data_IF_962547934515
#
_entry.id   IF_962547934515
#
_cell.length_a   1.000
_cell.length_b   1.000
_cell.length_c   1.000
_cell.angle_alpha   90.00
_cell.angle_beta   90.00
_cell.angle_gamma   90.00
#
_symmetry.space_group_name_H-M   'P 1'
#
loop_
_entity.id
_entity.type
_entity.pdbx_description
1 polymer ?
#
# COMPACT_ATOMS: atom_id res chain seq x y z
N UNK A 1 -50.24 55.27 -20.67
CA UNK A 1 -49.77 54.29 -19.43
C UNK A 1 -48.92 52.95 -20.09
N UNK A 2 -47.72 52.65 -19.65
CA UNK A 2 -46.95 51.60 -18.88
C UNK A 2 -47.06 50.47 -20.66
N UNK A 3 -45.91 50.14 -21.39
CA UNK A 3 -44.71 49.69 -20.33
C UNK A 3 -43.59 49.58 -21.10
N UNK A 4 -42.08 49.40 -20.56
CA UNK A 4 -40.76 49.42 -20.66
C UNK A 4 -40.65 48.29 -20.71
N UNK A 5 -40.28 47.63 -21.13
CA UNK A 5 -39.83 45.77 -21.40
C UNK A 5 -37.96 45.69 -20.96
N UNK A 6 -37.69 45.69 -20.23
CA UNK A 6 -36.66 45.25 -19.63
C UNK A 6 -36.09 43.68 -20.00
N UNK A 7 -35.11 43.99 -21.60
CA UNK A 7 -34.99 42.46 -21.47
C UNK A 7 -33.34 42.25 -20.65
N UNK A 8 -33.59 41.45 -19.57
CA UNK A 8 -32.34 41.09 -18.48
C UNK A 8 -31.91 39.80 -19.11
N UNK A 9 -30.36 40.15 -19.49
CA UNK A 9 -29.67 38.96 -20.05
C UNK A 9 -28.82 38.33 -19.24
N UNK A 10 -29.43 36.73 -19.05
CA UNK A 10 -28.56 36.02 -18.08
C UNK A 10 -27.49 35.61 -19.01
N UNK A 11 -26.59 36.46 -17.86
CA UNK A 11 -25.11 35.29 -18.59
C UNK A 11 -24.98 34.21 -17.57
N UNK A 12 -25.39 32.87 -18.20
CA UNK A 12 -25.26 32.08 -17.45
C UNK A 12 -23.83 31.74 -17.42
N UNK A 13 -22.61 31.94 -16.12
CA UNK A 13 -21.78 31.65 -15.78
C UNK A 13 -21.64 29.57 -15.77
N UNK A 14 -21.04 29.06 -16.75
CA UNK A 14 -20.67 27.59 -16.66
C UNK A 14 -19.65 27.87 -16.01
N UNK A 15 -20.10 26.77 -14.54
CA UNK A 15 -19.06 26.37 -13.72
C UNK A 15 -18.30 25.11 -14.25
N UNK A 16 -17.12 25.07 -14.47
CA UNK A 16 -16.24 24.18 -15.38
C UNK A 16 -16.25 22.92 -14.07
N UNK A 17 -17.08 21.72 -13.62
CA UNK A 17 -16.71 21.08 -13.08
C UNK A 17 -15.56 20.50 -13.11
N UNK A 18 -14.53 20.38 -12.37
CA UNK A 18 -13.41 20.04 -12.58
C UNK A 18 -13.59 18.36 -12.55
N UNK A 19 -13.50 17.06 -13.41
CA UNK A 19 -13.41 16.31 -13.32
C UNK A 19 -12.64 15.28 -12.11
N UNK A 20 -13.53 14.34 -11.60
CA UNK A 20 -12.33 13.49 -10.55
C UNK A 20 -10.92 12.68 -11.48
N UNK A 21 -11.18 13.01 -12.77
CA UNK A 21 -10.11 12.37 -13.34
C UNK A 21 -8.69 13.76 -13.90
N UNK A 22 -8.97 14.92 -13.05
CA UNK A 22 -7.95 15.39 -12.87
C UNK A 22 -6.66 14.80 -12.04
N UNK A 23 -6.80 14.22 -11.26
CA UNK A 23 -6.29 14.16 -9.71
C UNK A 23 -5.10 12.92 -10.04
N UNK A 24 -4.81 12.04 -10.80
CA UNK A 24 -4.05 11.18 -11.35
C UNK A 24 -3.28 11.20 -12.64
N UNK A 25 -1.67 11.32 -12.16
CA UNK A 25 -1.09 11.49 -13.09
C UNK A 25 -0.37 10.45 -13.71
N UNK A 26 0.15 9.41 -14.97
CA UNK A 26 1.09 8.54 -14.97
C UNK A 26 2.63 9.70 -14.89
N UNK A 27 3.43 9.55 -14.15
CA UNK A 27 4.44 9.60 -14.05
C UNK A 27 5.34 9.02 -15.01
N UNK A 28 5.40 8.21 -14.99
CA UNK A 28 6.58 7.04 -15.89
C UNK A 28 6.13 5.59 -16.17
N UNK A 29 6.79 5.01 -16.96
CA UNK A 29 6.93 3.70 -16.77
C UNK A 29 7.85 3.22 -15.75
N UNK A 30 7.94 1.65 -15.36
CA UNK A 30 8.54 1.43 -14.40
C UNK A 30 9.81 0.62 -15.01
N UNK A 31 10.83 0.35 -14.96
CA UNK A 31 12.27 -0.31 -14.97
C UNK A 31 11.52 -1.80 -15.54
N UNK A 32 11.54 -1.99 -17.00
CA UNK A 32 11.34 -3.56 -17.91
C UNK A 32 11.51 -4.35 -16.89
N UNK A 33 12.58 -4.31 -16.01
CA UNK A 33 12.87 -5.59 -15.34
C UNK A 33 12.15 -5.93 -14.12
N UNK A 34 11.16 -4.90 -13.39
CA UNK A 34 10.30 -5.13 -12.37
C UNK A 34 9.40 -5.44 -13.61
N UNK A 35 8.93 -6.67 -13.43
CA UNK A 35 7.80 -7.40 -13.93
C UNK A 35 5.99 -7.02 -13.13
N UNK A 36 6.29 -7.32 -11.47
CA UNK A 36 5.47 -7.81 -10.61
C UNK A 36 5.21 -6.64 -9.23
N UNK A 37 5.65 -5.59 -9.97
CA UNK A 37 5.94 -4.65 -8.77
C UNK A 37 4.50 -4.87 -7.68
N UNK A 38 4.81 -5.03 -6.32
CA UNK A 38 3.83 -5.37 -5.46
C UNK A 38 3.91 -4.20 -4.33
N UNK A 39 5.11 -3.05 -4.43
CA UNK A 39 5.45 -2.13 -3.33
C UNK A 39 5.57 -0.80 -3.76
N UNK A 40 5.69 -0.03 -2.74
CA UNK A 40 6.24 1.48 -3.32
C UNK A 40 6.59 1.90 -2.11
N UNK A 41 7.73 2.07 -2.14
CA UNK A 41 8.09 2.85 -1.02
C UNK A 41 9.52 4.18 -1.09
N UNK A 42 9.45 5.30 -0.43
CA UNK A 42 10.55 5.87 -0.21
C UNK A 42 10.85 6.32 1.26
N UNK A 43 12.34 5.92 1.52
CA UNK A 43 12.92 5.97 2.53
C UNK A 43 13.44 7.08 2.80
N UNK A 44 14.03 7.54 4.43
CA UNK A 44 14.66 8.73 4.65
C UNK A 44 16.31 8.40 3.73
N UNK A 45 16.64 7.55 4.13
CA UNK A 45 18.09 7.38 3.55
C UNK A 45 18.05 7.32 2.24
N UNK A 46 17.32 7.58 0.72
CA UNK A 46 17.07 7.63 -0.34
C UNK A 46 16.12 8.26 -1.03
N UNK A 47 16.21 9.28 -2.21
CA UNK A 47 15.37 9.51 -2.82
C UNK A 47 15.18 8.68 -3.93
N UNK A 48 15.21 7.37 -3.77
CA UNK A 48 14.81 6.24 -4.94
C UNK A 48 13.81 5.66 -4.11
N UNK A 49 12.91 5.24 -5.19
CA UNK A 49 11.66 4.54 -5.30
C UNK A 49 11.99 3.17 -5.04
N UNK A 50 11.10 2.54 -4.13
CA UNK A 50 11.85 1.33 -3.95
C UNK A 50 10.79 0.08 -3.49
N UNK A 51 10.62 -0.82 -4.26
CA UNK A 51 9.93 -1.43 -4.58
C UNK A 51 10.18 -3.04 -4.32
N UNK A 52 9.52 -4.10 -4.53
CA UNK A 52 9.62 -5.66 -4.51
C UNK A 52 8.76 -6.19 -5.98
N UNK A 53 8.95 -7.64 -6.05
CA UNK A 53 7.97 -8.51 -6.78
C UNK A 53 7.51 -9.86 -5.68
N UNK A 54 6.60 -10.03 -6.04
CA UNK A 54 6.00 -11.28 -5.19
C UNK A 54 6.23 -13.09 -5.22
N UNK A 55 5.63 -13.90 -5.10
CA UNK A 55 6.09 -14.72 -4.79
C UNK A 55 6.53 -15.62 -5.95
N UNK A 56 7.74 -16.46 -6.21
CA UNK A 56 8.44 -16.98 -7.00
C UNK A 56 9.15 -16.41 -7.77
N UNK A 57 9.63 -15.03 -7.57
CA UNK A 57 10.20 -13.76 -7.56
C UNK A 57 11.95 -13.79 -7.01
N UNK A 58 12.69 -13.31 -7.59
CA UNK A 58 13.75 -13.25 -6.86
C UNK A 58 13.66 -12.51 -5.57
N UNK A 59 14.54 -12.81 -4.74
CA UNK A 59 14.48 -11.96 -3.02
C UNK A 59 15.18 -10.73 -3.45
N UNK A 60 14.99 -9.56 -4.41
CA UNK A 60 15.60 -8.55 -4.81
C UNK A 60 15.01 -7.30 -4.35
N UNK A 61 15.29 -6.22 -3.67
CA UNK A 61 14.71 -5.12 -3.12
C UNK A 61 14.65 -3.93 -4.32
N UNK A 62 14.72 -3.00 -5.16
CA UNK A 62 14.83 -2.86 -6.42
C UNK A 62 14.15 -1.10 -6.28
N UNK A 63 15.25 -0.16 -6.31
CA UNK A 63 15.79 1.30 -6.65
C UNK A 63 15.69 1.83 -8.00
N UNK A 64 14.54 2.77 -8.10
CA UNK A 64 13.93 3.40 -9.21
C UNK A 64 13.79 5.04 -9.29
N UNK A 65 14.15 5.77 -10.23
CA UNK A 65 13.65 7.00 -9.92
C UNK A 65 12.31 7.35 -10.97
N UNK A 66 11.85 8.34 -10.16
CA UNK A 66 10.31 9.48 -10.83
C UNK A 66 10.53 9.49 -12.15
N UNK A 67 12.12 8.76 -13.00
CA UNK A 67 11.84 9.05 -14.24
C UNK A 67 12.07 6.95 -14.74
N UNK A 68 12.03 6.67 -13.97
CA UNK A 68 11.44 5.05 -14.08
C UNK A 68 12.94 4.59 -14.72
N UNK A 69 14.18 5.18 -14.23
CA UNK A 69 15.61 4.63 -14.01
C UNK A 69 16.20 3.70 -13.08
N UNK A 70 15.99 2.48 -13.27
CA UNK A 70 16.72 1.88 -12.14
C UNK A 70 18.16 1.98 -11.86
N UNK A 71 18.47 2.37 -10.48
CA UNK A 71 19.27 2.52 -9.69
C UNK A 71 19.89 1.78 -8.99
N UNK A 72 18.92 0.83 -8.52
CA UNK A 72 19.51 -0.31 -7.34
C UNK A 72 18.94 -1.58 -7.16
N UNK A 73 19.39 -2.54 -7.34
CA UNK A 73 19.31 -3.91 -7.44
C UNK A 73 19.47 -4.75 -5.99
N UNK A 74 19.31 -5.34 -5.07
CA UNK A 74 20.07 -5.71 -3.66
C UNK A 74 19.47 -6.62 -3.07
N UNK A 75 20.22 -7.66 -3.61
CA UNK A 75 19.76 -9.10 -3.47
C UNK A 75 19.74 -9.65 -1.72
N UNK A 76 18.51 -10.26 -1.08
CA UNK A 76 18.95 -9.74 0.65
C UNK A 76 18.87 -11.39 0.34
N UNK A 77 20.26 -12.01 0.75
CA UNK A 77 21.15 -13.09 1.03
C UNK A 77 20.45 -14.24 1.85
N UNK A 78 19.74 -13.37 3.14
CA UNK A 78 19.85 -14.30 4.05
C UNK A 78 18.06 -14.81 4.38
N UNK A 79 17.36 -14.63 3.68
CA UNK A 79 15.80 -15.08 3.92
C UNK A 79 15.27 -15.10 2.52
N UNK A 80 13.88 -15.69 1.83
CA UNK A 80 13.68 -16.30 0.67
C UNK A 80 12.08 -15.36 0.89
N UNK A 81 11.82 -15.17 -0.60
CA UNK A 81 10.45 -14.70 -0.74
C UNK A 81 9.55 -15.85 -0.48
N UNK A 82 9.06 -15.84 0.11
CA UNK A 82 7.67 -17.05 0.44
C UNK A 82 6.62 -16.19 0.05
N UNK A 83 6.25 -15.25 0.32
CA UNK A 83 5.23 -14.01 -0.45
C UNK A 83 5.27 -12.90 0.02
N UNK A 84 6.13 -12.02 -0.39
CA UNK A 84 6.60 -10.99 -0.05
C UNK A 84 5.38 -9.92 -1.05
N UNK A 85 4.73 -9.01 -0.06
CA UNK A 85 3.52 -8.22 -0.80
C UNK A 85 3.97 -6.87 -0.81
N UNK A 86 4.50 -5.88 0.40
CA UNK A 86 4.87 -4.53 0.59
C UNK A 86 6.03 -4.24 1.54
N UNK A 87 6.48 -2.87 1.33
CA UNK A 87 7.28 -2.57 2.13
C UNK A 87 7.01 -0.83 2.80
N UNK A 88 7.63 -0.60 3.74
CA UNK A 88 7.31 0.31 4.88
C UNK A 88 8.78 0.79 4.68
N UNK A 89 9.09 1.85 5.75
CA UNK A 89 10.86 2.41 6.20
C UNK A 89 10.56 3.34 7.63
N UNK A 90 11.42 2.67 8.48
CA UNK A 90 11.49 4.12 9.91
C UNK A 90 11.76 5.41 9.61
N UNK A 91 12.21 6.11 10.44
CA UNK A 91 12.26 7.45 10.91
C UNK A 91 14.04 7.16 10.84
N UNK A 92 15.01 6.40 10.85
CA UNK A 92 16.11 6.12 10.71
C UNK A 92 16.29 5.81 8.86
N UNK A 93 15.21 5.62 8.11
CA UNK A 93 15.61 5.28 6.83
C UNK A 93 15.88 3.77 6.55
N UNK A 94 15.49 2.85 7.86
CA UNK A 94 15.58 1.29 7.51
C UNK A 94 14.24 1.12 6.65
N UNK A 95 14.48 -0.20 5.90
CA UNK A 95 13.20 -0.49 4.96
C UNK A 95 12.79 -1.72 5.97
N UNK A 96 11.69 -2.24 5.44
CA UNK A 96 11.08 -3.35 6.23
C UNK A 96 10.05 -4.12 4.97
N UNK A 97 10.64 -5.42 4.80
CA UNK A 97 9.59 -6.19 3.48
C UNK A 97 8.65 -6.91 3.85
N UNK A 98 7.47 -7.00 4.00
CA UNK A 98 6.68 -7.95 4.80
C UNK A 98 6.82 -9.05 3.83
N UNK A 99 6.63 -9.89 4.39
CA UNK A 99 6.77 -11.68 3.65
C UNK A 99 5.41 -12.25 4.34
N UNK A 100 4.38 -11.64 3.97
CA UNK A 100 2.93 -11.78 5.14
C UNK A 100 2.26 -12.81 3.82
N UNK A 101 2.48 -12.42 2.47
CA UNK A 101 1.16 -13.06 1.96
C UNK A 101 0.73 -14.64 2.24
N UNK A 102 -1.07 -15.03 2.01
CA UNK A 102 -1.25 -15.82 2.35
C UNK A 102 -2.85 -15.95 2.15
N UNK A 103 -2.84 -15.85 0.70
CA UNK A 103 -3.84 -16.31 0.03
C UNK A 103 -4.51 -17.31 0.44
N UNK A 104 -3.81 -18.32 0.62
CA UNK A 104 -5.00 -19.67 0.90
C UNK A 104 -4.95 -19.71 2.32
N UNK A 105 -4.86 -18.56 3.17
CA UNK A 105 -4.26 -18.81 4.88
C UNK A 105 -4.24 -19.97 5.32
N UNK A 106 -2.93 -20.53 4.83
CA UNK A 106 -2.62 -21.78 5.27
C UNK A 106 -0.90 -22.06 5.72
N UNK A 107 0.02 -20.58 5.76
CA UNK A 107 0.81 -20.35 6.19
C UNK A 107 1.13 -19.77 7.87
N UNK A 108 1.90 -20.36 8.23
CA UNK A 108 2.35 -19.87 9.51
C UNK A 108 3.70 -19.29 9.75
N UNK A 109 4.51 -19.03 8.66
CA UNK A 109 5.75 -18.32 8.70
C UNK A 109 6.02 -16.93 8.38
N UNK A 110 4.56 -16.31 9.05
CA UNK A 110 4.97 -14.71 8.27
C UNK A 110 5.62 -14.11 9.06
N UNK A 111 6.51 -12.99 8.26
CA UNK A 111 7.53 -12.50 8.93
C UNK A 111 7.65 -11.04 8.46
N UNK A 112 7.92 -10.20 8.98
CA UNK A 112 8.66 -8.98 8.29
C UNK A 112 10.21 -8.76 8.29
N UNK A 113 10.82 -8.47 7.30
CA UNK A 113 12.48 -8.64 7.56
C UNK A 113 13.05 -6.88 7.03
N UNK A 114 13.92 -6.43 8.50
CA UNK A 114 14.20 -5.31 8.51
C UNK A 114 15.87 -5.06 7.43
N UNK A 115 15.77 -4.42 6.67
CA UNK A 115 17.42 -3.89 5.62
C UNK A 115 17.17 -2.63 6.17
N UNK A 116 19.01 -2.00 6.96
CA UNK A 116 19.63 -1.17 7.17
C UNK A 116 19.42 -0.17 6.21
N UNK A 117 19.35 1.12 6.67
CA UNK A 117 19.68 2.00 5.74
C UNK A 117 20.85 2.23 5.27
N UNK A 118 22.15 1.94 6.24
CA UNK A 118 23.24 1.81 4.99
C UNK A 118 23.56 0.99 4.24
N UNK A 119 22.96 -0.21 4.25
CA UNK A 119 22.79 -1.59 3.00
C UNK A 119 22.13 -0.78 1.66
N UNK A 120 21.28 -0.01 2.08
CA UNK A 120 20.64 0.70 0.28
C UNK A 120 21.52 1.25 -0.46
N UNK A 121 23.21 1.41 0.33
CA UNK A 121 23.82 1.68 -1.26
C UNK A 121 24.61 0.56 -2.12
N UNK A 122 24.64 -0.73 -1.04
CA UNK A 122 25.24 -1.73 -1.74
C UNK A 122 24.35 -2.52 -2.80
N UNK A 123 24.98 -3.48 -3.48
CA UNK A 123 24.28 -4.67 -4.50
C UNK A 123 24.04 -6.02 -3.97
N UNK A 124 23.90 -5.90 -2.28
CA UNK A 124 23.62 -7.40 -1.77
C UNK A 124 23.53 -6.85 -0.04
N UNK A 125 22.75 -6.97 1.17
CA UNK A 125 22.26 -7.18 1.96
C UNK A 125 22.15 -8.44 2.63
N UNK A 126 21.92 -8.19 3.97
CA UNK A 126 21.16 -8.95 4.85
C UNK A 126 19.90 -8.69 5.56
N UNK A 127 19.04 -9.39 5.71
CA UNK A 127 17.94 -9.06 6.98
C UNK A 127 18.73 -8.96 8.05
N UNK A 128 18.57 -7.92 9.08
CA UNK A 128 19.61 -7.63 10.42
C UNK A 128 18.42 -7.78 11.60
N UNK A 129 17.07 -8.08 10.92
CA UNK A 129 16.33 -8.54 11.99
C UNK A 129 15.04 -9.00 10.92
N UNK A 130 14.11 -10.11 11.91
CA UNK A 130 13.31 -10.83 11.44
C UNK A 130 12.31 -11.05 12.43
N UNK A 131 11.22 -10.21 12.15
CA UNK A 131 9.70 -10.25 13.33
C UNK A 131 8.88 -11.50 12.58
N UNK A 132 8.94 -12.23 13.60
CA UNK A 132 7.99 -12.92 13.26
C UNK A 132 6.70 -12.88 13.50
N UNK A 133 5.79 -13.17 13.35
CA UNK A 133 3.78 -13.35 14.09
C UNK A 133 3.35 -14.03 13.47
N UNK A 134 1.87 -14.29 14.62
CA UNK A 134 0.63 -15.26 14.22
C UNK A 134 -0.41 -14.28 14.60
N UNK A 135 -1.66 -14.99 13.85
CA UNK A 135 -3.02 -14.27 14.57
C UNK A 135 -3.51 -15.39 15.54
N UNK A 136 -3.59 -15.16 16.68
CA UNK A 136 -4.61 -15.69 17.69
C UNK A 136 -5.88 -15.99 17.30
N UNK A 137 -6.34 -16.01 16.76
CA UNK A 137 -7.64 -16.07 16.29
C UNK A 137 -7.93 -17.14 15.08
N UNK A 138 -6.53 -17.41 14.50
CA UNK A 138 -6.53 -18.65 13.09
C UNK A 138 -5.85 -19.93 14.10
N UNK A 139 -6.93 -20.82 14.04
CA UNK A 139 -6.77 -22.05 14.65
C UNK A 139 -6.88 -23.06 13.69
N UNK A 140 -6.75 -22.62 12.53
CA UNK A 140 -7.13 -23.35 11.44
C UNK A 140 -6.32 -23.02 10.03
N UNK A 141 -5.51 -24.16 9.35
CA UNK A 141 -4.68 -23.92 8.49
C UNK A 141 -4.82 -24.81 7.12
N UNK A 142 -6.11 -24.49 6.36
CA UNK A 142 -6.64 -23.24 6.08
C UNK A 142 -7.62 -23.21 7.33
N UNK A 143 -8.24 -22.02 7.65
CA UNK A 143 -9.69 -21.78 8.11
C UNK A 143 -10.62 -22.24 6.73
N UNK A 144 -11.62 -22.61 7.00
CA UNK A 144 -13.18 -22.16 6.19
C UNK A 144 -13.05 -21.01 5.04
N UNK A 145 -13.67 -21.72 4.18
CA UNK A 145 -13.67 -20.54 2.84
C UNK A 145 -14.01 -19.67 3.39
N UNK A 146 -15.09 -19.15 4.11
CA UNK A 146 -16.28 -18.33 4.56
C UNK A 146 -15.10 -17.40 5.73
N UNK A 147 -14.40 -18.16 6.29
CA UNK A 147 -13.43 -17.38 7.67
C UNK A 147 -11.78 -17.00 7.13
N UNK A 148 -11.29 -17.50 5.71
CA UNK A 148 -10.17 -16.83 5.38
C UNK A 148 -10.09 -14.86 5.35
N UNK A 149 -9.59 -14.58 6.33
CA UNK A 149 -9.07 -12.68 6.37
C UNK A 149 -7.65 -12.82 7.40
N UNK A 150 -7.04 -13.91 7.15
CA UNK A 150 -5.66 -13.56 7.62
C UNK A 150 -4.62 -13.66 6.69
N UNK A 151 -5.07 -13.03 5.35
CA UNK A 151 -3.99 -12.74 4.16
C UNK A 151 -4.18 -11.25 4.54
N UNK A 152 -2.26 -11.04 4.56
CA UNK A 152 -2.14 -9.74 4.54
C UNK A 152 -1.48 -9.10 3.33
N UNK A 153 -1.88 -7.85 3.16
CA UNK A 153 -1.22 -7.40 1.78
C UNK A 153 -0.20 -5.76 1.86
N UNK A 154 -0.75 -5.21 2.73
CA UNK A 154 0.05 -3.84 3.18
C UNK A 154 -0.11 -3.82 4.74
N UNK A 155 0.84 -2.78 5.23
CA UNK A 155 1.28 -2.43 6.40
C UNK A 155 1.98 -1.06 5.84
N UNK A 156 2.51 -0.72 7.40
CA UNK A 156 3.27 0.24 7.26
C UNK A 156 3.93 0.51 9.07
N UNK A 157 5.30 0.53 8.99
CA UNK A 157 5.75 0.97 10.70
C UNK A 157 5.54 2.35 11.37
N UNK A 158 4.87 2.41 11.89
CA UNK A 158 4.47 4.09 13.35
C UNK A 158 5.34 3.70 14.50
N UNK A 159 5.63 4.39 15.29
CA UNK A 159 6.35 3.86 16.55
C UNK A 159 6.86 2.66 16.92
N UNK A 160 7.56 2.24 16.06
CA UNK A 160 7.89 0.79 16.61
C UNK A 160 7.33 -0.23 16.64
N UNK A 161 6.06 -0.07 16.22
CA UNK A 161 4.99 -1.15 15.72
C UNK A 161 4.65 -1.11 13.75
N UNK A 162 4.24 -2.51 13.77
CA UNK A 162 4.05 -3.06 12.57
C UNK A 162 2.40 -2.91 12.39
N UNK A 163 1.85 -2.23 11.80
CA UNK A 163 0.22 -1.90 11.59
C UNK A 163 0.30 -2.66 10.09
N UNK A 164 -0.60 -4.24 10.21
CA UNK A 164 -1.08 -5.03 9.13
C UNK A 164 -2.60 -4.42 8.72
N UNK A 165 -2.55 -4.37 7.65
CA UNK A 165 -3.95 -4.72 6.95
C UNK A 165 -4.55 -5.72 6.13
N UNK A 166 -5.65 -6.51 6.40
CA UNK A 166 -6.00 -8.12 5.94
C UNK A 166 -6.53 -7.68 4.31
N UNK A 167 -5.90 -8.10 3.74
CA UNK A 167 -7.13 -8.75 2.48
C UNK A 167 -8.06 -9.95 2.80
N UNK A 168 -9.44 -9.73 2.59
CA UNK A 168 -10.18 -10.92 2.82
C UNK A 168 -10.60 -11.50 1.22
N UNK A 169 -9.98 -12.99 1.61
CA UNK A 169 -10.48 -13.96 0.95
C UNK A 169 -10.95 -15.35 1.24
N UNK A 170 -12.30 -14.72 1.72
CA UNK A 170 -13.64 -15.28 2.41
C UNK A 170 -14.37 -15.46 0.97
N UNK A 171 -14.76 -16.40 0.75
CA UNK A 171 -15.93 -16.81 0.04
C UNK A 171 -17.39 -16.20 -0.14
N UNK A 172 -17.32 -15.07 1.33
CA UNK A 172 -18.33 -14.04 1.62
C UNK A 172 -17.61 -12.75 1.32
N UNK A 173 -16.93 -12.29 0.09
CA UNK A 173 -16.26 -11.26 0.48
C UNK A 173 -17.38 -10.09 0.69
N UNK A 174 -16.85 -8.80 1.52
CA UNK A 174 -17.37 -8.01 1.60
C UNK A 174 -16.55 -6.77 1.24
N UNK A 175 -15.74 -6.74 1.40
CA UNK A 175 -14.46 -5.59 1.80
C UNK A 175 -13.83 -5.36 2.54
N UNK A 176 -14.02 -6.49 4.21
CA UNK A 176 -13.31 -5.73 5.03
C UNK A 176 -12.04 -6.16 5.23
N UNK A 177 -11.54 -5.12 5.45
CA UNK A 177 -9.88 -5.33 6.01
C UNK A 177 -9.96 -5.21 7.80
N UNK A 178 -8.85 -5.89 8.12
CA UNK A 178 -8.52 -5.86 9.71
C UNK A 178 -7.71 -5.25 9.85
N UNK A 179 -7.33 -4.44 10.78
CA UNK A 179 -6.25 -3.36 10.98
C UNK A 179 -5.83 -4.40 12.10
N UNK A 180 -4.43 -5.04 12.32
CA UNK A 180 -3.54 -5.48 13.26
C UNK A 180 -2.53 -4.52 13.95
N UNK A 181 -1.73 -5.18 14.45
CA UNK A 181 -1.06 -4.40 15.19
C UNK A 181 0.52 -5.39 15.94
N UNK A 182 1.65 -5.19 15.22
CA UNK A 182 2.67 -6.25 16.42
C UNK A 182 3.74 -5.10 16.32
N UNK A 183 4.49 -5.98 17.45
CA UNK A 183 5.78 -5.18 18.06
C UNK A 183 7.01 -5.07 16.86
N UNK A 184 7.86 -4.35 16.23
CA UNK A 184 8.88 -4.52 15.88
C UNK A 184 10.21 -5.15 16.53
N UNK A 185 9.71 -6.19 16.80
CA UNK A 185 10.70 -7.21 17.78
C UNK A 185 10.93 -8.23 17.32
N UNK A 186 12.26 -8.64 17.12
CA UNK A 186 12.83 -10.09 16.58
C UNK A 186 13.42 -10.71 17.84
N UNK A 187 13.19 -12.21 17.65
CA UNK A 187 13.69 -12.97 18.32
C UNK A 187 12.74 -14.13 19.39
N UNK A 188 11.84 -13.92 18.98
CA UNK A 188 10.34 -14.17 19.22
C UNK A 188 9.26 -14.27 18.18
N UNK A 189 8.44 -15.19 17.95
CA UNK A 189 6.78 -14.94 17.22
C UNK A 189 5.90 -14.14 17.91
N UNK A 190 5.89 -13.36 17.46
CA UNK A 190 4.67 -12.21 18.70
C UNK A 190 3.23 -12.62 17.96
N UNK A 191 2.35 -12.08 19.04
CA UNK A 191 0.86 -12.34 18.44
C UNK A 191 0.63 -11.21 17.80
N UNK A 192 -0.26 -11.37 16.60
CA UNK A 192 -0.67 -10.03 16.30
C UNK A 192 -1.97 -9.81 16.92
N UNK A 193 -2.15 -8.21 17.44
CA UNK A 193 -2.86 -7.85 17.98
C UNK A 193 -3.84 -6.86 17.37
N UNK A 194 -5.27 -7.29 16.98
CA UNK A 194 -6.32 -6.92 16.34
C UNK A 194 -6.83 -5.35 17.26
N UNK A 195 -7.62 -4.56 16.26
CA UNK A 195 -7.19 -2.99 16.50
C UNK A 195 -8.79 -2.71 16.34
N UNK A 196 -9.12 -2.58 14.89
CA UNK A 196 -10.39 -2.53 14.37
C UNK A 196 -10.35 -3.15 12.88
N UNK A 197 -11.56 -3.08 12.22
CA UNK A 197 -11.89 -3.67 10.88
C UNK A 197 -12.55 -1.98 10.00
N UNK A 198 -12.30 -2.01 9.04
CA UNK A 198 -12.80 -1.30 7.59
C UNK A 198 -14.13 -2.09 6.50
N UNK A 199 -14.93 -1.78 6.19
CA UNK A 199 -15.89 -2.22 4.76
C UNK A 199 -14.90 -1.86 3.78
N UNK A 200 -14.87 -1.63 2.94
CA UNK A 200 -14.63 -0.85 1.64
C UNK A 200 -15.12 -1.00 0.56
N UNK A 201 -15.87 -1.66 -0.08
CA UNK A 201 -17.21 -2.40 -0.82
C UNK A 201 -16.65 -4.17 -1.08
N UNK A 202 -18.34 -4.70 -1.54
CA UNK A 202 -18.50 -5.96 -2.25
C UNK A 202 -17.64 -6.32 -3.26
N UNK A 203 -16.98 -5.81 -4.09
CA UNK A 203 -16.49 -6.15 -5.33
C UNK A 203 -14.75 -6.48 -4.88
N UNK A 204 -14.87 -7.58 -5.12
CA UNK A 204 -13.35 -8.30 -4.31
C UNK A 204 -12.24 -7.74 -5.42
N UNK A 205 -12.39 -7.90 -6.95
CA UNK A 205 -11.91 -6.71 -8.34
C UNK A 205 -11.44 -5.68 -7.60
N UNK A 206 -12.35 -4.46 -6.94
CA UNK A 206 -12.07 -3.23 -7.31
C UNK A 206 -11.73 -2.53 -5.62
N UNK A 207 -12.24 -3.55 -4.57
CA UNK A 207 -12.19 -3.40 -3.09
C UNK A 207 -11.39 -3.74 -2.25
N UNK A 208 -10.59 -5.02 -2.60
CA UNK A 208 -9.42 -5.42 -1.98
C UNK A 208 -8.50 -4.97 -1.57
N UNK A 209 -8.11 -4.86 -0.89
CA UNK A 209 -7.03 -3.74 -0.04
C UNK A 209 -5.61 -4.43 -0.48
N UNK A 210 -4.67 -3.54 -1.03
CA UNK A 210 -3.54 -4.07 -1.69
C UNK A 210 -2.40 -2.96 -1.58
N UNK A 211 -2.34 -2.36 -1.11
CA UNK A 211 -1.22 -1.72 -0.17
C UNK A 211 -1.71 -0.44 0.96
N UNK A 212 -0.46 -0.35 1.77
CA UNK A 212 -0.96 0.94 2.56
C UNK A 212 0.53 1.81 3.00
N UNK A 213 -0.03 2.75 3.30
CA UNK A 213 0.98 3.85 3.87
C UNK A 213 0.35 4.93 4.78
N UNK A 214 1.12 5.19 6.09
CA UNK A 214 0.96 7.04 6.64
C UNK A 214 1.67 8.26 5.75
N UNK A 215 1.13 9.00 6.04
CA UNK A 215 2.13 10.46 5.99
C UNK A 215 3.30 11.01 6.36
N UNK A 216 3.92 11.38 5.71
CA UNK A 216 5.20 11.81 6.62
C UNK A 216 4.93 12.84 7.82
N UNK A 217 3.56 13.35 8.40
CA UNK A 217 3.29 14.32 9.20
C UNK A 217 2.09 13.18 10.62
N UNK A 218 2.42 11.95 10.06
CA UNK A 218 1.74 11.33 10.44
C UNK A 218 0.57 11.11 10.83
N UNK A 219 -0.19 12.19 9.54
CA UNK A 219 -1.72 12.34 10.20
C UNK A 219 -2.91 12.34 9.35
N UNK A 220 -2.18 11.01 8.19
CA UNK A 220 -2.92 10.73 7.06
C UNK A 220 -2.75 9.24 6.80
N UNK A 221 -3.32 8.18 6.85
CA UNK A 221 -3.17 7.01 6.41
C UNK A 221 -4.35 6.48 5.13
N UNK A 222 -3.29 5.99 4.35
CA UNK A 222 -4.35 5.87 2.78
C UNK A 222 -3.58 4.13 2.88
N UNK A 223 -4.93 3.52 2.32
CA UNK A 223 -5.07 2.26 1.69
C UNK A 223 -5.62 2.55 0.33
N UNK A 224 -5.00 1.59 -0.24
CA UNK A 224 -4.95 1.43 -2.17
C UNK A 224 -5.58 0.20 -2.09
N UNK A 225 -6.59 0.24 -3.49
CA UNK A 225 -7.01 -0.87 -4.42
C UNK A 225 -6.46 -1.34 -5.79
N UNK A 226 -7.37 -1.79 -6.56
CA UNK A 226 -6.95 -1.85 -7.79
C UNK A 226 -7.66 -0.27 -8.47
N UNK A 227 -8.23 0.31 -8.26
CA UNK A 227 -8.90 1.54 -9.00
C UNK A 227 -9.48 2.79 -7.53
N UNK A 228 -9.50 2.77 -6.35
CA UNK A 228 -9.36 3.31 -5.56
C UNK A 228 -8.60 3.43 -4.70
N UNK A 229 -8.41 4.89 -3.29
CA UNK A 229 -7.70 5.19 -2.55
C UNK A 229 -8.83 5.23 -1.79
N UNK A 230 -8.44 5.20 -0.26
CA UNK A 230 -9.19 5.29 0.49
C UNK A 230 -8.39 6.11 1.34
N UNK A 231 -8.59 7.68 1.98
CA UNK A 231 -7.81 8.29 3.14
C UNK A 231 -8.34 8.45 4.48
N UNK A 232 -7.65 8.20 5.47
CA UNK A 232 -8.20 8.45 6.74
C UNK A 232 -7.72 9.28 7.52
N UNK A 233 -8.36 10.13 7.91
CA UNK A 233 -7.60 11.15 9.02
C UNK A 233 -8.65 11.45 10.71
N UNK A 234 -8.16 12.54 11.07
CA UNK A 234 -8.81 12.68 12.90
C UNK A 234 -8.80 11.22 13.40
N UNK A 235 -7.97 10.36 13.64
CA UNK A 235 -8.44 9.18 14.15
C UNK A 235 -7.74 9.25 15.21
N UNK A 236 -8.16 8.44 16.62
CA UNK A 236 -7.72 8.57 17.70
C UNK A 236 -6.45 7.34 18.36
N UNK A 237 -5.63 7.53 18.42
CA UNK A 237 -4.52 6.68 18.65
C UNK A 237 -4.12 5.97 17.43
N UNK A 238 -3.71 4.86 17.82
CA UNK A 238 -3.58 3.67 16.04
C UNK A 238 -4.76 3.06 16.24
N UNK A 239 -5.84 3.27 16.43
CA UNK A 239 -7.34 2.89 15.62
C UNK A 239 -7.69 3.66 14.22
N UNK A 240 -6.93 3.70 13.15
CA UNK A 240 -6.86 4.49 11.75
C UNK A 240 -8.32 4.16 11.38
N UNK A 241 -9.36 3.25 11.78
CA UNK A 241 -10.32 3.40 11.26
C UNK A 241 -11.63 3.91 11.80
N UNK A 242 -11.14 4.53 13.11
CA UNK A 242 -11.99 5.75 14.06
C UNK A 242 -11.58 6.71 13.23
N UNK A 243 -11.35 7.41 12.42
CA UNK A 243 -11.02 8.79 11.90
C UNK A 243 -12.12 8.59 10.41
N UNK A 244 -11.98 9.71 10.11
CA UNK A 244 -13.17 10.25 8.87
C UNK A 244 -12.00 9.55 8.04
N UNK A 245 -13.21 8.76 6.88
CA UNK A 245 -12.70 7.78 5.53
C UNK A 245 -12.98 9.16 4.61
N UNK A 246 -11.97 9.29 3.54
CA UNK A 246 -12.67 9.97 1.97
C UNK A 246 -12.04 8.77 1.03
N UNK A 247 -13.20 7.78 0.56
CA UNK A 247 -12.46 7.15 -1.01
C UNK A 247 -12.34 8.04 -2.00
N UNK A 248 -11.12 8.15 -2.70
CA UNK A 248 -10.99 8.68 -4.06
C UNK A 248 -10.91 7.54 -5.21
N UNK A 249 -11.30 7.82 -6.24
CA UNK A 249 -11.71 7.13 -7.54
C UNK A 249 -10.25 7.18 -8.63
N UNK A 250 -9.88 6.54 -8.84
CA UNK A 250 -8.50 6.46 -9.95
C UNK A 250 -8.82 6.72 -11.09
N UNK A 251 -10.10 6.60 -11.29
CA UNK A 251 -10.58 6.74 -12.88
C UNK A 251 -10.10 5.68 -13.82
N UNK A 252 -9.37 4.75 -13.07
CA UNK A 252 -9.05 3.15 -14.23
C UNK A 252 -8.83 2.21 -13.35
N UNK A 253 -8.75 0.95 -13.78
CA UNK A 253 -8.48 -0.40 -13.44
C UNK A 253 -7.34 -0.65 -13.93
N UNK A 254 -6.41 -1.01 -12.79
CA UNK A 254 -5.07 -2.22 -13.12
C UNK A 254 -5.09 -2.68 -11.65
N UNK A 255 -4.41 -3.64 -11.78
CA UNK A 255 -3.24 -4.34 -10.75
C UNK A 255 -2.63 -3.37 -10.12
N UNK A 256 -3.17 -2.49 -9.45
CA UNK A 256 -1.97 -1.51 -8.65
C UNK A 256 -1.89 -2.19 -7.21
N UNK A 257 -0.19 -2.72 -6.89
CA UNK A 257 -0.13 -3.15 -5.23
C UNK A 257 0.77 -2.50 -4.93
N UNK A 258 1.42 -1.24 -5.37
CA UNK A 258 2.30 -0.27 -4.11
C UNK A 258 1.72 1.18 -4.19
N UNK A 259 2.17 1.32 -3.00
CA UNK A 259 1.38 2.44 -2.44
C UNK A 259 2.74 3.75 -1.37
N UNK A 260 2.69 4.66 -1.75
CA UNK A 260 3.28 5.60 -0.72
C UNK A 260 3.30 6.79 -0.82
N UNK A 261 4.08 7.79 0.51
CA UNK A 261 3.13 9.20 0.26
C UNK A 261 5.10 9.99 -0.39
N UNK A 262 4.79 10.54 -1.21
CA UNK A 262 5.71 11.26 -1.44
C UNK A 262 5.73 12.72 -0.69
N UNK A 263 4.91 13.30 -0.18
CA UNK A 263 4.68 13.80 0.48
C UNK A 263 3.12 14.43 1.03
N UNK A 264 3.19 15.46 1.79
CA UNK A 264 1.95 15.08 2.84
C UNK A 264 0.78 15.63 1.83
N UNK A 265 0.91 15.53 0.45
CA UNK A 265 -0.04 16.22 -0.50
C UNK A 265 -0.35 15.34 -1.79
N UNK A 266 0.96 14.42 -2.10
CA UNK A 266 1.21 13.59 -3.33
C UNK A 266 1.35 12.12 -2.41
N UNK A 267 0.81 11.31 -3.43
CA UNK A 267 0.91 9.68 -2.86
C UNK A 267 1.62 9.30 -4.75
N UNK A 268 2.61 8.28 -4.61
CA UNK A 268 2.94 7.70 -5.35
C UNK A 268 2.54 6.13 -5.39
N UNK A 269 1.83 5.58 -6.57
CA UNK A 269 1.26 4.28 -6.89
C UNK A 269 1.97 3.53 -7.80
N UNK A 270 1.90 2.10 -7.96
CA UNK A 270 3.03 1.31 -8.67
C UNK A 270 1.28 0.34 -9.18
N UNK A 271 1.83 0.05 -10.57
CA UNK A 271 1.05 -1.70 -10.42
C UNK A 271 1.91 -2.24 -11.66
N UNK A 272 1.27 -3.61 -11.55
CA UNK A 272 1.49 -4.98 -12.24
C UNK A 272 1.84 -4.86 -13.67
N UNK A 273 3.15 -5.27 -14.49
CA UNK A 273 2.77 -5.16 -15.72
C UNK A 273 1.84 -5.52 -16.54
N UNK A 274 0.74 -5.11 -17.31
CA UNK A 274 -0.01 -5.86 -17.80
C UNK A 274 0.26 -6.69 -19.40
N UNK A 275 -0.77 -7.75 -20.01
CA UNK A 275 -0.56 -8.07 -20.91
C UNK A 275 0.66 -8.05 -22.09
N UNK A 276 0.69 -6.75 -22.26
CA UNK A 276 1.57 -5.83 -22.68
C UNK A 276 2.93 -5.46 -22.38
N UNK A 277 3.57 -5.68 -21.19
CA UNK A 277 4.62 -6.05 -20.42
C UNK A 277 5.14 -4.49 -19.85
N UNK A 278 3.80 -3.39 -19.58
CA UNK A 278 4.13 -2.24 -19.41
C UNK A 278 3.56 -2.40 -18.04
N UNK A 279 4.10 -1.52 -17.29
CA UNK A 279 3.52 -0.99 -15.47
C UNK A 279 4.02 0.27 -15.22
N UNK A 280 3.30 1.20 -14.26
CA UNK A 280 3.54 2.26 -14.55
C UNK A 280 3.94 2.82 -12.76
N UNK A 281 4.47 4.07 -12.82
CA UNK A 281 4.36 4.84 -11.59
C UNK A 281 3.11 5.81 -12.13
N UNK A 282 2.32 6.22 -10.94
CA UNK A 282 1.33 7.31 -11.03
C UNK A 282 1.40 7.72 -9.87
N UNK A 283 1.04 9.60 -10.04
CA UNK A 283 0.93 10.36 -8.52
C UNK A 283 -0.40 10.49 -8.84
N UNK A 284 -0.96 10.14 -7.42
CA UNK A 284 -2.31 10.95 -7.36
C UNK A 284 -2.26 12.03 -6.07
N UNK A 285 -2.85 13.02 -6.72
CA UNK A 285 -2.67 14.59 -5.66
C UNK A 285 -3.67 14.68 -4.86
N UNK A 286 -3.39 14.72 -3.32
CA UNK A 286 -4.29 14.92 -2.35
C UNK A 286 -4.95 16.60 -2.50
N UNK A 287 -6.33 16.97 -2.10
CA UNK A 287 -6.67 17.87 -2.36
C UNK A 287 -6.14 18.99 -0.87
N UNK A 288 -6.33 20.02 -0.39
CA UNK A 288 -6.05 20.53 0.84
C UNK A 288 -7.18 21.21 1.65
#
# INVERSE_FOLDING_TARGET
MRGLILSVLTVGLFSCQKSATDKVEVVTTLPKLIKEASAAEISKASDLIWTIEDQKNENILFGFTTKGELKKEIRISNVENNDWEDLSSDDAGNIYVGDFGNNDNLRENLAIYKINAADLSKNEAKATAIVEFFYPEQTEFPPKKKDRVFDVESFFILNNQFYLFTKNRSSKFDGTTVLYRVENKSGQKLPAQKISSFVTCGNFNQCAVTSAAISPDKKKVALLSSDKVWIFTDFKGDDFFSGKSQMIELGHFSQKEGLTFENNDSILITDEAQKKGESFLYRLKLNK
#
